data_IF_689454040662
#
_entry.id   IF_689454040662
#
_cell.length_a   1.000
_cell.length_b   1.000
_cell.length_c   1.000
_cell.angle_alpha   90.00
_cell.angle_beta   90.00
_cell.angle_gamma   90.00
#
_symmetry.space_group_name_H-M   'P 1'
#
loop_
_entity.id
_entity.type
_entity.pdbx_description
1 polymer ?
#
# COMPACT_ATOMS: atom_id res chain seq x y z
N UNK A 1 17.89 -67.56 -51.05
CA UNK A 1 18.81 -66.60 -49.83
C UNK A 1 17.99 -65.57 -49.56
N UNK A 2 17.59 -65.93 -48.36
CA UNK A 2 16.35 -64.97 -47.64
C UNK A 2 17.15 -64.03 -46.53
N UNK A 3 16.94 -62.43 -46.49
CA UNK A 3 17.45 -62.09 -45.74
C UNK A 3 16.73 -61.29 -44.37
N UNK A 4 17.53 -61.24 -43.20
CA UNK A 4 16.31 -61.44 -42.34
C UNK A 4 15.80 -60.06 -41.72
N UNK A 5 14.80 -59.72 -41.06
CA UNK A 5 13.28 -58.77 -40.78
C UNK A 5 14.71 -58.38 -39.26
N UNK A 6 15.00 -57.33 -39.54
CA UNK A 6 15.19 -56.46 -38.30
C UNK A 6 14.36 -55.97 -37.70
N UNK A 7 14.05 -56.41 -36.31
CA UNK A 7 13.02 -55.50 -35.71
C UNK A 7 13.51 -54.08 -35.11
N UNK A 8 12.89 -53.24 -35.12
CA UNK A 8 12.97 -51.87 -34.45
C UNK A 8 12.30 -52.13 -32.97
N UNK A 9 13.05 -52.13 -32.06
CA UNK A 9 12.12 -51.70 -30.88
C UNK A 9 11.42 -50.58 -31.00
N UNK A 10 10.94 -50.24 -30.36
CA UNK A 10 10.01 -48.83 -30.23
C UNK A 10 10.57 -48.49 -28.93
N UNK A 11 10.80 -47.44 -29.23
CA UNK A 11 10.99 -46.40 -27.67
C UNK A 11 9.54 -45.69 -27.44
N UNK A 12 8.71 -46.54 -26.44
CA UNK A 12 8.29 -46.32 -24.99
C UNK A 12 8.27 -44.75 -24.81
N UNK A 13 7.78 -43.58 -24.96
CA UNK A 13 7.63 -42.49 -24.68
C UNK A 13 6.88 -42.19 -22.72
N UNK A 14 7.65 -41.98 -21.71
CA UNK A 14 6.91 -41.50 -20.71
C UNK A 14 5.93 -40.61 -21.16
N UNK A 15 4.55 -41.14 -20.86
CA UNK A 15 3.33 -40.07 -20.62
C UNK A 15 2.70 -39.34 -19.72
N UNK A 16 4.02 -39.49 -18.75
CA UNK A 16 3.45 -38.00 -17.35
C UNK A 16 5.02 -38.25 -17.30
N UNK A 17 5.28 -36.61 -17.32
CA UNK A 17 6.02 -35.31 -16.87
C UNK A 17 4.83 -35.19 -15.56
N UNK A 18 5.70 -35.68 -14.77
CA UNK A 18 4.94 -34.54 -13.19
C UNK A 18 5.38 -33.01 -13.49
N UNK A 19 4.35 -32.02 -14.17
CA UNK A 19 4.94 -30.44 -13.73
C UNK A 19 5.23 -30.86 -12.29
N UNK A 20 6.30 -30.69 -11.97
CA UNK A 20 6.75 -30.07 -10.20
C UNK A 20 6.23 -29.05 -10.13
N UNK A 21 5.28 -28.41 -9.36
CA UNK A 21 5.33 -27.18 -9.42
C UNK A 21 6.34 -26.35 -9.16
N UNK A 22 7.06 -25.13 -9.99
CA UNK A 22 7.53 -24.44 -10.14
C UNK A 22 7.64 -23.54 -8.90
N UNK A 23 8.05 -23.73 -7.47
CA UNK A 23 8.26 -22.52 -6.73
C UNK A 23 8.59 -21.49 -7.31
N UNK A 24 7.42 -20.14 -7.31
CA UNK A 24 7.63 -19.25 -7.69
C UNK A 24 8.65 -18.50 -7.19
N UNK A 25 9.58 -18.14 -7.56
CA UNK A 25 11.09 -17.26 -6.85
C UNK A 25 10.41 -16.24 -6.33
N UNK A 26 10.57 -15.77 -5.40
CA UNK A 26 9.86 -14.61 -4.73
C UNK A 26 10.61 -13.60 -5.14
N UNK A 27 10.07 -12.37 -5.79
CA UNK A 27 10.24 -11.66 -6.13
C UNK A 27 10.94 -10.25 -5.61
N UNK A 28 11.85 -9.81 -4.84
CA UNK A 28 12.83 -9.17 -3.92
C UNK A 28 12.79 -7.46 -4.60
N UNK A 29 12.66 -6.63 -3.78
CA UNK A 29 12.67 -4.92 -4.27
C UNK A 29 14.45 -4.83 -3.96
N UNK A 30 14.82 -4.09 -4.59
CA UNK A 30 16.25 -3.55 -4.46
C UNK A 30 16.19 -1.59 -3.90
N UNK A 31 17.81 -1.43 -3.86
CA UNK A 31 17.60 0.26 -3.55
C UNK A 31 16.60 1.14 -4.28
N UNK A 32 16.44 0.89 -5.56
CA UNK A 32 15.52 1.59 -6.42
C UNK A 32 14.16 1.52 -6.28
N UNK A 33 13.15 0.51 -5.47
CA UNK A 33 12.58 0.40 -5.18
C UNK A 33 12.01 0.06 -3.77
N UNK A 34 11.89 1.20 -2.65
CA UNK A 34 11.50 0.82 -1.51
C UNK A 34 10.29 1.71 -1.17
N UNK A 35 9.88 2.43 -1.74
CA UNK A 35 8.34 3.13 -0.67
C UNK A 35 7.43 2.65 -2.23
N UNK A 36 6.44 1.78 -1.77
CA UNK A 36 5.21 1.75 -2.31
C UNK A 36 3.85 1.56 -1.77
N UNK A 37 3.14 2.84 -2.36
CA UNK A 37 2.07 3.73 -1.86
C UNK A 37 0.81 2.85 -2.59
N UNK A 38 -0.09 2.53 -1.63
CA UNK A 38 -1.74 2.22 -2.36
C UNK A 38 -3.18 3.71 -1.65
N UNK A 39 -3.47 3.47 -3.00
CA UNK A 39 -5.00 3.68 -3.33
C UNK A 39 -5.80 2.75 -3.19
N UNK A 40 -6.30 2.44 -1.75
CA UNK A 40 -7.19 1.00 -2.01
C UNK A 40 -8.65 1.48 -1.88
N UNK A 41 -8.97 1.72 -3.52
CA UNK A 41 -10.24 1.56 -3.88
C UNK A 41 -10.79 -0.03 -4.30
N UNK A 42 -12.03 0.33 -3.90
CA UNK A 42 -13.26 -0.61 -4.61
C UNK A 42 -13.85 -1.92 -3.62
N UNK A 43 -13.55 -1.16 -2.35
CA UNK A 43 -14.08 -1.94 -1.17
C UNK A 43 -16.20 -1.67 -1.37
N UNK A 44 -16.59 -0.73 -1.50
CA UNK A 44 -17.92 -0.57 -1.45
C UNK A 44 -18.45 -1.70 -2.91
N UNK A 45 -17.65 -1.80 -4.14
CA UNK A 45 -18.50 -1.97 -5.05
C UNK A 45 -18.20 -3.75 -5.38
N UNK A 46 -16.82 -3.94 -4.65
CA UNK A 46 -16.78 -5.98 -3.99
C UNK A 46 -17.72 -6.07 -3.06
N UNK A 47 -18.24 -5.47 -2.10
CA UNK A 47 -19.48 -5.94 -1.59
C UNK A 47 -21.06 -5.88 -2.40
N UNK A 48 -21.04 -4.54 -3.21
CA UNK A 48 -22.35 -4.65 -3.68
C UNK A 48 -22.37 -6.01 -4.99
N UNK A 49 -21.33 -5.83 -5.81
CA UNK A 49 -21.12 -7.17 -6.39
C UNK A 49 -21.35 -8.87 -5.77
N UNK A 50 -21.39 -9.01 -4.30
CA UNK A 50 -21.67 -10.06 -4.01
C UNK A 50 -23.33 -9.85 -2.92
N UNK A 51 -23.74 -8.54 -3.05
CA UNK A 51 -25.45 -8.32 -2.50
C UNK A 51 -24.92 -8.35 -0.63
N UNK A 52 -24.33 -7.16 -0.46
CA UNK A 52 -23.90 -7.24 1.00
C UNK A 52 -23.51 -5.95 0.87
N UNK A 53 -23.51 -5.30 2.60
CA UNK A 53 -23.75 -4.30 2.68
C UNK A 53 -22.04 -3.57 2.46
N UNK A 54 -22.05 -2.61 2.35
CA UNK A 54 -20.31 -1.81 1.94
C UNK A 54 -19.42 -2.55 3.07
N UNK A 55 -19.76 -2.56 4.18
CA UNK A 55 -18.84 -2.28 5.48
C UNK A 55 -18.35 -3.40 5.20
N UNK A 56 -18.53 -4.68 4.78
CA UNK A 56 -18.40 -5.76 4.39
C UNK A 56 -17.32 -6.05 3.66
N UNK A 57 -17.61 -4.78 2.78
CA UNK A 57 -16.14 -4.66 1.91
C UNK A 57 -15.02 -4.21 2.50
N UNK A 58 -15.09 -2.95 3.52
CA UNK A 58 -14.20 -2.49 4.23
C UNK A 58 -13.37 -3.39 4.89
N UNK A 59 -14.46 -4.57 5.47
CA UNK A 59 -13.22 -5.49 6.54
C UNK A 59 -12.94 -6.26 5.76
N UNK A 60 -13.05 -6.93 4.72
CA UNK A 60 -12.64 -7.85 3.61
C UNK A 60 -10.82 -6.76 3.13
N UNK A 61 -11.15 -5.41 2.49
CA UNK A 61 -10.35 -4.60 2.16
C UNK A 61 -8.91 -4.58 3.32
N UNK A 62 -9.33 -4.41 4.78
CA UNK A 62 -8.79 -4.42 6.48
C UNK A 62 -7.66 -6.20 6.23
N UNK A 63 -8.81 -7.04 5.79
CA UNK A 63 -7.48 -8.59 5.57
C UNK A 63 -6.39 -8.86 4.78
N UNK A 64 -7.02 -7.51 3.82
CA UNK A 64 -6.04 -7.79 2.38
C UNK A 64 -4.81 -6.63 2.88
N UNK A 65 -5.13 -5.43 2.93
CA UNK A 65 -3.78 -4.58 3.70
C UNK A 65 -3.33 -5.67 4.45
N UNK A 66 -3.20 -6.15 6.12
CA UNK A 66 -2.71 -7.06 6.95
C UNK A 66 -1.78 -7.95 5.43
N UNK A 67 -2.12 -8.64 4.97
CA UNK A 67 -1.76 -9.73 3.78
C UNK A 67 -0.70 -8.60 2.81
N UNK A 68 -1.07 -7.57 2.52
CA UNK A 68 -0.16 -7.61 1.34
C UNK A 68 1.23 -6.20 2.49
N UNK A 69 0.94 -5.67 3.59
CA UNK A 69 1.66 -5.31 4.43
C UNK A 69 2.92 -6.13 4.30
N UNK A 70 2.39 -7.61 4.99
CA UNK A 70 3.08 -8.92 5.06
C UNK A 70 4.10 -8.80 4.38
N UNK A 71 3.34 -9.24 3.19
CA UNK A 71 4.02 -9.85 1.81
C UNK A 71 5.23 -8.75 1.27
N UNK A 72 4.78 -7.10 1.34
CA UNK A 72 5.74 -6.15 1.35
C UNK A 72 6.97 -6.17 2.03
N UNK A 73 6.87 -6.56 3.50
CA UNK A 73 8.15 -6.65 4.32
C UNK A 73 8.86 -7.78 4.08
N UNK A 74 8.50 -8.81 3.29
CA UNK A 74 8.64 -10.25 2.86
C UNK A 74 9.83 -9.86 2.00
N UNK A 75 9.43 -9.27 0.48
CA UNK A 75 10.27 -9.20 -0.49
C UNK A 75 10.74 -7.72 -0.28
N UNK A 76 10.96 -7.11 0.70
CA UNK A 76 12.09 -6.12 1.40
C UNK A 76 11.61 -4.32 1.21
N UNK A 77 10.06 -4.20 1.00
CA UNK A 77 10.27 -2.93 0.57
C UNK A 77 10.23 -2.64 2.74
N UNK A 78 10.79 -1.13 2.46
CA UNK A 78 11.27 -0.21 3.90
C UNK A 78 10.18 0.67 3.75
N UNK A 79 9.07 1.06 2.98
CA UNK A 79 7.70 1.71 3.33
C UNK A 79 6.60 1.15 2.43
N UNK A 80 5.61 1.12 3.25
CA UNK A 80 4.62 1.27 2.84
C UNK A 80 3.08 2.08 2.98
N UNK A 81 2.74 2.94 2.41
CA UNK A 81 2.15 4.15 2.66
C UNK A 81 0.45 3.60 1.87
N UNK A 82 -0.65 3.64 2.75
CA UNK A 82 -2.28 3.65 1.97
C UNK A 82 -3.04 4.39 2.96
N UNK A 83 -4.03 4.88 1.72
CA UNK A 83 -4.74 5.69 1.93
C UNK A 83 -6.24 5.13 2.52
N UNK A 84 -6.27 5.24 3.83
CA UNK A 84 -7.17 4.72 4.55
C UNK A 84 -8.90 5.67 4.64
N UNK A 85 -8.40 6.79 5.03
CA UNK A 85 -9.23 7.82 5.02
C UNK A 85 -9.19 9.18 4.84
N UNK A 86 -9.76 9.78 3.67
CA UNK A 86 -9.21 11.03 3.36
C UNK A 86 -9.95 12.51 3.69
N UNK A 87 -10.02 13.73 3.50
CA UNK A 87 -10.87 14.86 4.21
C UNK A 87 -12.03 14.66 3.26
N UNK A 88 -12.32 14.37 2.56
CA UNK A 88 -13.04 13.97 1.20
C UNK A 88 -14.37 13.18 2.00
N UNK A 89 -14.03 11.95 2.48
CA UNK A 89 -14.67 10.92 3.22
C UNK A 89 -16.14 10.97 4.19
N UNK A 90 -15.19 12.65 4.70
CA UNK A 90 -16.44 13.07 6.03
C UNK A 90 -17.49 13.04 5.27
N UNK A 91 -17.96 13.67 3.76
CA UNK A 91 -18.75 13.90 2.83
C UNK A 91 -19.46 12.33 3.05
N UNK A 92 -19.38 11.53 3.35
CA UNK A 92 -20.06 10.40 3.06
C UNK A 92 -21.11 9.69 4.23
N UNK A 93 -22.03 9.34 3.75
CA UNK A 93 -22.97 8.89 4.54
C UNK A 93 -22.39 8.27 5.74
N UNK A 94 -23.14 8.96 7.10
CA UNK A 94 -22.78 8.95 8.84
C UNK A 94 -21.92 7.26 9.06
N UNK A 95 -23.15 6.55 9.05
CA UNK A 95 -22.67 5.08 8.72
C UNK A 95 -21.89 4.62 8.26
N UNK A 96 -21.63 4.81 6.89
CA UNK A 96 -20.14 4.42 6.66
C UNK A 96 -18.81 4.78 6.75
N UNK A 97 -18.64 6.12 7.28
CA UNK A 97 -17.73 7.21 8.36
C UNK A 97 -17.68 6.33 9.52
N UNK A 98 -18.62 6.09 10.40
CA UNK A 98 -18.78 5.38 11.72
C UNK A 98 -18.16 3.87 11.52
N UNK A 99 -18.51 3.03 10.67
CA UNK A 99 -17.80 1.69 9.97
C UNK A 99 -16.52 1.94 10.04
N UNK A 100 -15.84 2.83 9.31
CA UNK A 100 -14.66 3.09 8.87
C UNK A 100 -13.94 3.70 9.93
N UNK A 101 -14.30 4.20 10.83
CA UNK A 101 -13.88 4.93 12.20
C UNK A 101 -13.96 3.33 13.20
N UNK A 102 -14.93 2.87 13.66
CA UNK A 102 -14.87 1.08 13.84
C UNK A 102 -13.48 0.59 13.42
N UNK A 103 -13.47 0.18 12.51
CA UNK A 103 -12.47 -0.59 11.68
C UNK A 103 -11.25 0.06 12.67
N UNK A 104 -10.93 1.26 12.29
CA UNK A 104 -9.54 1.42 13.00
C UNK A 104 -9.26 1.31 14.25
N UNK A 105 -9.99 1.56 15.11
CA UNK A 105 -10.30 1.74 16.46
C UNK A 105 -9.61 -0.17 16.62
N UNK A 106 -10.57 -0.57 16.04
CA UNK A 106 -10.74 -2.26 16.25
C UNK A 106 -8.92 -2.76 16.10
N UNK A 107 -8.09 -1.74 14.47
CA UNK A 107 -7.09 -2.68 14.32
C UNK A 107 -6.08 -1.36 15.26
N UNK A 108 -6.05 -0.78 15.86
CA UNK A 108 -5.44 0.12 16.62
C UNK A 108 -5.41 -1.10 18.11
N UNK A 109 -6.36 -1.56 18.88
CA UNK A 109 -6.57 -2.48 19.83
C UNK A 109 -5.98 -3.76 19.23
N UNK A 110 -6.17 -4.38 17.75
CA UNK A 110 -5.30 -5.41 17.74
C UNK A 110 -3.69 -5.70 17.96
N UNK A 111 -3.66 -4.27 17.10
CA UNK A 111 -1.54 -3.97 17.02
C UNK A 111 -1.67 -3.67 18.36
N UNK A 112 -1.80 -2.99 19.20
CA UNK A 112 -1.45 -3.11 20.79
C UNK A 112 -1.60 -3.80 21.35
N UNK A 113 -2.36 -5.13 21.25
CA UNK A 113 -1.88 -6.75 22.00
C UNK A 113 -1.40 -7.58 21.35
N UNK A 114 -1.11 -7.20 20.28
CA UNK A 114 -0.59 -8.17 18.93
C UNK A 114 0.43 -7.47 18.16
N UNK A 115 1.79 -6.62 18.61
CA UNK A 115 2.19 -5.35 18.19
C UNK A 115 3.66 -6.46 17.89
N UNK A 116 3.67 -7.78 18.74
CA UNK A 116 5.05 -8.56 18.23
C UNK A 116 5.02 -9.24 17.28
N UNK A 117 3.57 -9.74 16.68
CA UNK A 117 3.32 -10.62 15.60
C UNK A 117 3.48 -9.59 14.27
N UNK A 118 3.06 -8.38 14.44
CA UNK A 118 3.07 -7.48 12.89
C UNK A 118 4.44 -7.16 13.04
N UNK A 119 5.48 -6.41 14.02
CA UNK A 119 6.56 -6.17 14.01
C UNK A 119 7.01 -5.01 12.66
N UNK A 120 5.59 -4.59 12.57
CA UNK A 120 6.15 -2.91 11.78
C UNK A 120 5.93 -1.93 12.20
N UNK A 121 6.79 -0.95 11.95
CA UNK A 121 6.63 0.33 12.35
C UNK A 121 5.08 0.86 11.88
N UNK A 122 4.45 1.67 12.64
CA UNK A 122 3.31 2.68 12.05
C UNK A 122 2.79 3.98 12.25
N UNK A 123 3.24 4.63 11.25
CA UNK A 123 2.97 5.66 11.48
C UNK A 123 1.34 6.26 10.98
N UNK A 124 0.92 7.87 10.99
CA UNK A 124 -0.30 7.66 10.81
C UNK A 124 0.04 9.48 10.36
N UNK A 125 0.24 9.38 8.64
CA UNK A 125 -0.31 10.41 8.22
C UNK A 125 -1.46 11.60 7.85
N UNK A 126 -1.51 12.76 8.16
CA UNK A 126 -2.50 13.68 8.41
C UNK A 126 -2.97 14.14 9.48
N UNK A 127 -4.09 14.84 9.42
CA UNK A 127 -4.69 15.46 10.61
C UNK A 127 -5.42 15.07 11.55
N UNK A 128 -4.94 14.55 12.55
CA UNK A 128 -5.74 13.26 13.62
C UNK A 128 -5.75 14.47 15.25
N UNK A 129 -6.10 15.30 14.67
CA UNK A 129 -6.27 16.18 16.05
C UNK A 129 -8.15 16.80 15.72
N UNK A 130 -8.55 16.36 14.70
CA UNK A 130 -10.24 16.07 15.15
C UNK A 130 -10.69 15.07 15.02
N UNK A 131 -9.65 13.70 15.48
CA UNK A 131 -10.64 12.54 16.25
C UNK A 131 -10.28 13.00 17.67
N UNK A 132 -11.41 12.14 18.33
CA UNK A 132 -11.33 11.97 20.17
C UNK A 132 -10.23 11.71 20.53
N UNK A 133 -10.62 11.92 21.89
CA UNK A 133 -8.91 12.11 22.61
C UNK A 133 -8.48 10.15 22.74
N UNK A 134 -9.41 9.68 23.54
CA UNK A 134 -8.82 7.91 23.61
C UNK A 134 -8.12 7.54 22.26
N UNK A 135 -8.87 7.91 20.97
CA UNK A 135 -8.34 7.09 20.08
C UNK A 135 -7.16 8.23 19.46
N UNK A 136 -6.64 9.11 19.35
CA UNK A 136 -5.62 9.86 19.65
C UNK A 136 -4.76 9.57 19.97
N UNK A 137 -4.85 8.81 21.41
CA UNK A 137 -4.12 8.11 22.80
C UNK A 137 -3.42 6.82 21.95
N UNK A 138 -4.41 6.14 21.14
CA UNK A 138 -4.33 5.02 20.79
C UNK A 138 -3.57 4.95 19.54
N UNK A 139 -3.38 6.65 18.80
CA UNK A 139 -2.38 6.26 18.06
C UNK A 139 -1.30 6.43 18.40
N UNK A 140 -1.25 7.43 19.45
CA UNK A 140 0.27 7.52 19.80
C UNK A 140 0.58 6.39 19.99
N UNK A 141 -0.16 5.88 20.74
CA UNK A 141 0.80 4.28 21.29
C UNK A 141 1.44 3.81 20.84
N UNK A 142 0.20 3.18 19.01
CA UNK A 142 0.61 2.43 18.20
C UNK A 142 1.84 2.52 17.32
N UNK A 143 2.29 4.43 17.24
CA UNK A 143 3.37 4.89 16.73
C UNK A 143 4.68 5.09 17.63
N UNK A 144 4.38 4.34 18.83
CA UNK A 144 5.36 4.22 19.68
C UNK A 144 6.09 2.62 19.89
N UNK A 145 5.48 1.74 19.04
CA UNK A 145 5.74 0.12 19.04
C UNK A 145 6.27 0.24 17.65
N UNK A 146 7.31 -1.14 17.96
CA UNK A 146 8.31 -1.09 16.77
C UNK A 146 9.41 -0.22 16.20
N UNK A 147 9.92 0.81 17.15
CA UNK A 147 10.77 2.04 16.63
C UNK A 147 11.24 1.64 15.17
N UNK A 148 12.35 0.53 15.61
CA UNK A 148 13.35 0.05 14.70
C UNK A 148 12.97 -1.32 13.78
N UNK A 149 11.57 -0.92 13.04
CA UNK A 149 10.94 -2.32 12.01
C UNK A 149 11.62 -1.85 10.93
N UNK A 150 12.02 -2.56 10.34
CA UNK A 150 12.55 -2.57 8.84
C UNK A 150 11.17 -2.21 7.72
N UNK A 151 10.35 -2.14 8.42
CA UNK A 151 8.95 -1.77 7.46
C UNK A 151 8.34 -0.90 7.93
N UNK A 152 8.09 0.47 7.39
CA UNK A 152 7.14 1.83 7.90
C UNK A 152 6.09 1.54 7.55
N UNK A 153 5.22 1.58 8.06
CA UNK A 153 3.06 1.56 7.20
C UNK A 153 3.06 2.80 7.78
N UNK A 154 2.76 3.86 7.01
CA UNK A 154 2.03 4.70 6.88
C UNK A 154 0.78 5.09 6.31
N UNK A 155 -0.20 5.28 7.66
CA UNK A 155 -1.97 4.87 7.41
C UNK A 155 -2.04 6.67 6.85
N UNK A 156 -2.34 7.11 5.61
CA UNK A 156 -3.22 8.19 5.49
C UNK A 156 -4.76 8.27 6.14
N UNK A 157 -4.42 9.18 7.23
CA UNK A 157 -5.82 9.26 7.82
C UNK A 157 -6.11 10.65 8.18
N UNK A 158 -7.71 11.18 7.79
CA UNK A 158 -8.13 12.43 7.22
C UNK A 158 -6.43 13.14 6.86
N UNK A 159 -6.56 12.55 5.44
CA UNK A 159 -5.45 13.10 4.89
C UNK A 159 -5.64 13.78 3.96
N UNK A 160 -5.22 14.68 2.81
CA UNK A 160 -5.33 15.33 1.72
C UNK A 160 -4.22 16.00 1.16
N UNK A 161 -3.57 15.83 -0.15
CA UNK A 161 -2.10 16.79 0.00
C UNK A 161 -2.42 18.25 -0.25
N UNK A 162 -3.34 18.44 -0.69
CA UNK A 162 -4.12 19.72 -0.49
C UNK A 162 -3.86 20.66 1.07
N UNK A 163 -4.12 19.81 1.90
CA UNK A 163 -4.21 20.14 3.33
C UNK A 163 -3.23 20.03 4.38
N UNK A 164 -2.63 19.12 3.69
CA UNK A 164 -1.14 18.59 4.00
C UNK A 164 -0.25 19.87 3.47
N UNK A 165 -0.40 20.29 2.08
CA UNK A 165 1.15 21.67 1.96
C UNK A 165 0.43 22.89 2.43
N UNK A 166 -0.86 23.01 2.85
CA UNK A 166 -1.03 24.75 3.51
C UNK A 166 -0.84 23.91 4.79
N UNK A 167 -0.79 23.14 5.42
CA UNK A 167 -0.45 22.88 6.73
C UNK A 167 1.38 22.92 7.12
N UNK A 168 1.63 22.39 6.16
CA UNK A 168 3.28 22.87 5.85
C UNK A 168 3.92 24.27 5.70
N UNK A 169 2.82 25.16 5.10
CA UNK A 169 3.20 26.16 5.13
C UNK A 169 2.73 26.87 6.37
N UNK A 170 2.00 26.81 6.95
CA UNK A 170 1.45 27.34 8.06
C UNK A 170 2.62 26.85 9.30
N UNK A 171 3.07 25.94 9.38
CA UNK A 171 4.15 25.51 10.56
C UNK A 171 5.29 26.43 9.86
N UNK A 172 5.45 26.43 9.00
CA UNK A 172 6.83 27.37 8.46
C UNK A 172 6.62 28.46 8.76
N UNK A 173 5.45 29.16 8.84
CA UNK A 173 5.18 30.59 9.08
C UNK A 173 5.36 30.56 10.55
N UNK A 174 4.77 29.81 11.24
CA UNK A 174 4.36 29.96 12.62
C UNK A 174 6.01 29.93 13.15
N UNK A 175 7.34 29.05 12.01
CA UNK A 175 8.49 29.09 12.69
C UNK A 175 9.01 30.82 12.57
N UNK A 176 8.43 31.74 11.76
CA UNK A 176 9.15 33.08 11.45
C UNK A 176 9.44 32.80 9.89
N UNK A 177 9.35 32.20 8.99
CA UNK A 177 9.94 31.73 7.74
C UNK A 177 9.23 32.58 6.39
N UNK A 178 9.72 33.10 6.30
CA UNK A 178 9.66 34.64 5.10
C UNK A 178 9.93 34.04 3.87
N UNK A 179 10.49 33.03 3.57
CA UNK A 179 10.21 32.49 2.18
C UNK A 179 11.04 31.00 2.65
N UNK A 180 10.49 30.42 1.70
CA UNK A 180 10.68 28.50 1.79
C UNK A 180 11.95 27.88 0.32
N UNK A 181 12.19 27.10 0.88
CA UNK A 181 13.01 26.45 -0.05
C UNK A 181 11.94 24.46 -0.15
N UNK A 182 11.91 23.48 -1.33
CA UNK A 182 11.48 22.55 -1.19
C UNK A 182 12.18 21.65 -0.05
N UNK A 183 12.97 21.69 0.22
CA UNK A 183 14.04 20.78 1.40
C UNK A 183 12.80 21.27 2.62
N UNK A 184 12.49 22.82 2.53
CA UNK A 184 11.87 23.31 4.05
C UNK A 184 10.37 22.36 4.16
N UNK A 185 9.47 22.30 2.44
CA UNK A 185 8.80 22.41 2.34
C UNK A 185 8.63 20.72 3.01
N UNK A 186 9.40 19.95 2.11
CA UNK A 186 9.59 18.54 2.50
C UNK A 186 9.90 17.72 3.96
N UNK A 187 10.46 19.14 4.74
CA UNK A 187 10.89 18.68 6.15
C UNK A 187 9.44 18.84 6.96
N UNK A 188 8.78 19.79 6.19
CA UNK A 188 7.18 20.29 7.13
C UNK A 188 6.23 19.16 6.65
N UNK A 189 6.49 18.27 5.78
CA UNK A 189 5.05 17.32 5.55
C UNK A 189 5.21 16.14 6.49
N UNK A 190 4.30 15.77 6.26
CA UNK A 190 3.75 14.43 7.39
C UNK A 190 4.42 13.26 7.11
N UNK A 191 5.22 13.19 5.98
CA UNK A 191 6.12 12.41 5.41
C UNK A 191 7.54 12.58 5.75
N UNK A 192 7.72 13.46 6.35
CA UNK A 192 8.78 13.63 6.45
C UNK A 192 10.24 13.21 6.89
N UNK A 193 9.59 11.60 7.19
CA UNK A 193 10.86 10.86 7.68
C UNK A 193 10.88 9.72 7.24
N UNK A 194 10.23 9.80 6.34
CA UNK A 194 9.84 8.91 5.12
C UNK A 194 10.08 9.03 3.94
N UNK A 195 11.26 8.28 2.63
CA UNK A 195 11.25 8.58 1.07
C UNK A 195 10.01 8.64 0.67
N UNK A 196 10.02 9.60 -0.69
CA UNK A 196 8.62 9.75 -1.43
C UNK A 196 8.42 8.14 -2.22
N UNK A 197 6.89 7.96 -2.57
CA UNK A 197 6.77 7.11 -3.25
C UNK A 197 7.73 6.72 -4.04
N UNK A 198 7.89 5.33 -4.85
CA UNK A 198 8.89 4.84 -5.66
C UNK A 198 7.55 4.55 -7.12
N UNK A 199 6.60 3.89 -6.81
CA UNK A 199 5.39 4.03 -7.34
C UNK A 199 3.99 3.89 -6.11
N UNK A 200 2.65 4.79 -7.24
CA UNK A 200 1.51 4.29 -6.49
C UNK A 200 0.71 3.60 -7.54
N UNK A 201 -0.42 3.05 -6.35
CA UNK A 201 -0.51 2.13 -7.03
C UNK A 201 -2.29 2.52 -6.86
N UNK A 202 -3.31 2.48 -7.59
CA UNK A 202 -4.39 2.34 -7.24
C UNK A 202 -5.29 1.17 -8.25
N UNK A 203 -5.92 0.51 -7.00
CA UNK A 203 -7.39 -0.40 -7.28
C UNK A 203 -8.42 0.42 -7.80
N UNK A 204 -9.50 -0.52 -8.64
CA UNK A 204 -10.64 0.15 -8.58
C UNK A 204 -10.93 0.38 -9.80
N UNK A 205 -10.00 0.64 -10.94
CA UNK A 205 -9.84 1.32 -12.25
C UNK A 205 -10.47 2.99 -12.53
N UNK A 206 -10.38 3.56 -11.43
CA UNK A 206 -10.01 4.99 -11.64
C UNK A 206 -8.65 5.06 -11.75
N UNK A 207 -8.49 6.17 -13.29
CA UNK A 207 -7.12 6.68 -13.26
C UNK A 207 -6.50 7.67 -12.99
N UNK A 208 -6.71 8.10 -11.17
CA UNK A 208 -6.44 9.50 -10.71
C UNK A 208 -5.98 9.47 -8.89
N UNK A 209 -5.18 10.02 -8.82
CA UNK A 209 -4.60 10.07 -7.49
C UNK A 209 -5.40 10.54 -6.46
N UNK A 210 -6.45 11.31 -6.44
CA UNK A 210 -7.55 11.88 -5.64
C UNK A 210 -6.90 12.26 -4.73
N UNK A 211 -6.04 13.51 -4.58
CA UNK A 211 -5.40 14.09 -3.98
C UNK A 211 -4.53 13.68 -2.49
N UNK A 212 -4.14 12.22 -3.34
CA UNK A 212 -3.30 11.32 -2.19
C UNK A 212 -1.23 11.86 -2.59
N UNK A 213 -0.90 12.13 -1.87
CA UNK A 213 0.69 12.37 -1.85
C UNK A 213 1.11 13.06 -2.99
N UNK A 214 0.63 14.39 -3.29
CA UNK A 214 0.57 15.04 -4.51
C UNK A 214 2.27 15.81 -4.46
N UNK A 215 2.76 15.94 -3.46
CA UNK A 215 4.09 16.52 -3.19
C UNK A 215 5.04 15.23 -3.73
N UNK A 216 4.71 14.05 -2.63
CA UNK A 216 5.48 12.92 -2.88
C UNK A 216 5.25 12.43 -4.27
N UNK A 217 4.41 12.57 -4.70
CA UNK A 217 4.00 11.71 -6.04
C UNK A 217 5.17 12.35 -7.72
N UNK A 218 5.74 13.34 -7.25
CA UNK A 218 6.40 14.28 -8.39
C UNK A 218 7.38 13.31 -9.06
N UNK A 219 7.66 12.69 -8.60
CA UNK A 219 8.95 11.41 -9.58
C UNK A 219 7.88 9.66 -9.35
N UNK A 220 7.11 9.75 -8.41
CA UNK A 220 6.01 8.14 -8.79
C UNK A 220 6.14 7.64 -9.83
N UNK A 221 6.13 6.34 -10.08
CA UNK A 221 5.54 5.71 -10.87
C UNK A 221 4.07 5.62 -10.80
N UNK A 222 3.34 5.66 -11.77
CA UNK A 222 1.56 5.58 -11.69
C UNK A 222 1.08 3.55 -11.70
N UNK A 223 0.26 3.00 -11.17
CA UNK A 223 0.54 1.75 -11.59
C UNK A 223 -1.13 1.87 -11.16
N UNK A 224 -2.13 1.85 -11.95
CA UNK A 224 -3.85 1.59 -12.22
C UNK A 224 -4.04 -0.13 -12.27
N UNK A 225 -5.15 -0.49 -11.77
CA UNK A 225 -5.41 -2.21 -12.22
C UNK A 225 -7.19 -1.71 -11.88
N UNK A 226 -8.04 -2.35 -13.09
CA UNK A 226 -9.52 -2.49 -12.49
C UNK A 226 -9.66 -3.64 -11.32
N UNK A 227 -8.83 -4.25 -10.64
CA UNK A 227 -8.59 -5.16 -9.55
C UNK A 227 -9.91 -4.48 -8.30
N UNK A 228 -10.64 -4.69 -8.05
CA UNK A 228 -10.84 -4.55 -6.68
C UNK A 228 -10.25 -4.72 -5.33
N UNK A 229 -9.81 -3.18 -4.27
CA UNK A 229 -9.06 -3.50 -3.70
C UNK A 229 -9.02 -4.89 -2.56
N UNK A 230 -10.05 -5.44 -2.16
CA UNK A 230 -10.38 -6.76 -1.76
C UNK A 230 -9.68 -8.24 -2.23
N UNK A 231 -9.37 -7.84 -3.62
CA UNK A 231 -9.26 -9.09 -4.20
C UNK A 231 -8.23 -8.86 -5.04
N UNK A 232 -7.08 -7.60 -4.32
CA UNK A 232 -5.42 -8.06 -4.51
C UNK A 232 -5.13 -9.06 -3.88
N UNK A 233 -3.84 -9.92 -4.47
CA UNK A 233 -3.20 -10.59 -3.84
C UNK A 233 -1.69 -10.41 -3.82
N UNK A 234 -0.57 -11.39 -3.02
CA UNK A 234 0.29 -11.14 -2.98
C UNK A 234 1.03 -11.19 -5.03
N UNK A 235 0.67 -12.03 -5.47
CA UNK A 235 0.88 -11.80 -6.88
C UNK A 235 0.62 -10.61 -8.05
N UNK A 236 -0.63 -10.05 -7.48
CA UNK A 236 -0.34 -8.71 -7.89
C UNK A 236 0.79 -8.02 -7.25
N UNK A 237 1.28 -7.87 -5.83
CA UNK A 237 2.17 -7.21 -6.16
C UNK A 237 3.42 -7.65 -6.37
N UNK A 238 3.49 -8.96 -6.69
CA UNK A 238 4.77 -9.94 -7.62
C UNK A 238 5.04 -8.64 -9.20
N UNK A 239 3.78 -8.86 -9.54
CA UNK A 239 3.36 -8.16 -10.58
C UNK A 239 4.01 -6.88 -11.10
N UNK A 240 3.58 -5.92 -10.10
CA UNK A 240 4.28 -4.65 -10.14
C UNK A 240 4.95 -4.42 -9.66
N UNK A 241 6.03 -4.95 -8.72
CA UNK A 241 7.64 -5.19 -8.85
C UNK A 241 8.02 -5.45 -10.41
N UNK A 242 7.69 -6.52 -10.96
CA UNK A 242 7.84 -6.62 -12.48
C UNK A 242 7.70 -5.66 -13.30
N UNK A 243 6.46 -4.81 -13.15
CA UNK A 243 6.19 -3.82 -14.02
C UNK A 243 6.96 -2.91 -13.40
N UNK A 244 7.44 -2.00 -12.15
CA UNK A 244 8.50 -1.42 -11.98
C UNK A 244 9.64 -1.16 -12.88
N UNK A 245 10.17 -2.46 -12.80
CA UNK A 245 11.46 -2.73 -13.64
C UNK A 245 12.11 -2.95 -14.89
N UNK A 246 10.52 -2.60 -15.62
CA UNK A 246 10.78 -2.59 -16.94
C UNK A 246 10.56 -0.61 -17.44
N UNK A 247 10.39 -0.51 -16.62
CA UNK A 247 10.19 1.58 -16.79
C UNK A 247 11.50 1.65 -17.08
N UNK A 248 11.83 2.71 -18.09
CA UNK A 248 12.86 3.48 -18.26
C UNK A 248 12.66 4.63 -16.94
N UNK A 249 13.01 5.25 -15.69
CA UNK A 249 13.42 6.22 -15.03
C UNK A 249 14.11 7.37 -15.72
N UNK A 250 13.98 8.20 -15.75
CA UNK A 250 15.06 9.13 -16.74
C UNK A 250 15.16 10.20 -15.70
N UNK A 251 14.11 10.67 -14.86
CA UNK A 251 14.32 11.93 -14.18
C UNK A 251 14.60 13.59 -14.87
N UNK A 252 14.25 13.32 -16.05
CA UNK A 252 14.68 14.68 -16.64
C UNK A 252 15.88 14.58 -17.28
N UNK A 253 16.82 13.44 -17.34
CA UNK A 253 17.81 13.21 -18.11
C UNK A 253 17.71 12.37 -19.53
N UNK A 254 18.56 12.51 -20.17
CA UNK A 254 18.79 12.09 -21.57
C UNK A 254 19.37 10.89 -21.34
#
# INVERSE_FOLDING_TARGET
>A
MARPFVHRKGSVMPLFQKDTPKTEEIVRVDENFRHIAFIMDGNGRWAKKRGMPREYGHRAGAETFRKICAYCREVGFETVTVYAFSTENWKRPQHEVDAIMSLLDNFLDELMREHEKYGNRVRFIGDTSVFPRDLRDKIAYAESINPNSDLTVNIALNYGGRAELANAFNRLAAEGKTSVTEADIAGALYTRESRDPDMIVRTGGDLRISNFLLWQAAYAELYFTDKLWPDLTTRDVDDMIRDFYTRKRRYGGL
#
